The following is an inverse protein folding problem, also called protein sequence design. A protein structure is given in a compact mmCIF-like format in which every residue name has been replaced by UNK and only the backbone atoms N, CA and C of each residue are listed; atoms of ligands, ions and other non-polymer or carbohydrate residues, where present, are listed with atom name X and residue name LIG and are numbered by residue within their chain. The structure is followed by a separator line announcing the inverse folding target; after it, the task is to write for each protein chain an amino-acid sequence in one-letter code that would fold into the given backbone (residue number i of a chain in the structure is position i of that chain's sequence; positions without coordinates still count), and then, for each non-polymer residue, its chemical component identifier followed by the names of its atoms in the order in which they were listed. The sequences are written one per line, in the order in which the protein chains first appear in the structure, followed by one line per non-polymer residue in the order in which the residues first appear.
data_IF_950990453176
#
_entry.id   IF_950990453176
#
_cell.length_a   1.000
_cell.length_b   1.000
_cell.length_c   1.000
_cell.angle_alpha   90.00
_cell.angle_beta   90.00
_cell.angle_gamma   90.00
#
_symmetry.space_group_name_H-M   'P 1'
#
loop_
_entity.id
_entity.type
_entity.pdbx_description
1 polymer ?
#
# COMPACT_ATOMS: atom_id res chain seq x y z
N UNK A 1 14.05 17.88 13.80
CA UNK A 1 13.02 17.38 15.29
C UNK A 1 11.76 16.30 14.30
N UNK A 2 11.27 17.06 13.09
CA UNK A 2 10.13 16.30 12.27
C UNK A 2 10.39 14.99 11.94
N UNK A 3 11.95 14.56 11.33
CA UNK A 3 12.19 13.60 10.84
C UNK A 3 12.34 12.30 11.42
N UNK A 4 12.89 13.01 12.94
CA UNK A 4 12.83 11.79 14.10
C UNK A 4 11.38 11.30 14.47
N UNK A 5 10.05 12.20 14.98
CA UNK A 5 9.31 11.94 15.41
C UNK A 5 8.65 10.98 13.96
N UNK A 6 8.39 11.14 12.74
CA UNK A 6 8.22 10.41 11.56
C UNK A 6 8.56 9.37 11.84
N UNK A 7 9.97 9.08 11.66
CA UNK A 7 10.31 7.91 11.70
C UNK A 7 10.40 7.17 12.61
N UNK A 8 10.28 7.52 14.13
CA UNK A 8 9.38 6.83 14.85
C UNK A 8 8.02 6.32 14.96
N UNK A 9 7.38 7.30 14.74
CA UNK A 9 6.02 6.41 14.38
C UNK A 9 6.12 5.75 13.29
N UNK A 10 7.02 6.10 12.11
CA UNK A 10 6.66 4.84 11.07
C UNK A 10 7.11 3.69 11.30
N UNK A 11 8.40 3.52 12.19
CA UNK A 11 8.96 2.43 12.90
C UNK A 11 7.60 1.59 13.89
N UNK A 12 7.11 2.08 14.47
CA UNK A 12 5.94 1.64 15.69
C UNK A 12 4.63 1.28 14.68
N UNK A 13 4.50 1.86 13.42
CA UNK A 13 3.29 1.57 12.38
C UNK A 13 4.04 0.16 12.00
N UNK A 14 4.76 0.11 11.32
CA UNK A 14 5.21 -1.05 10.59
C UNK A 14 5.59 -2.73 11.41
N UNK A 15 5.85 -2.04 12.60
CA UNK A 15 6.06 -3.20 13.45
C UNK A 15 4.92 -4.04 13.78
N UNK A 16 3.81 -2.52 13.84
CA UNK A 16 2.54 -3.59 14.48
C UNK A 16 1.41 -4.21 13.06
N UNK A 17 1.83 -3.55 12.39
CA UNK A 17 1.26 -4.05 10.94
C UNK A 17 1.86 -5.55 10.83
N UNK A 18 3.06 -5.29 10.72
CA UNK A 18 3.82 -6.84 10.31
C UNK A 18 3.25 -7.53 11.62
N UNK A 19 3.40 -7.78 12.81
CA UNK A 19 2.93 -8.18 13.90
C UNK A 19 1.72 -8.50 13.91
N UNK A 20 0.84 -8.44 13.19
CA UNK A 20 -0.67 -8.20 12.86
C UNK A 20 -0.86 -9.51 11.69
N UNK A 21 0.71 -9.29 10.80
CA UNK A 21 0.42 -10.44 9.52
C UNK A 21 1.22 -11.88 10.99
N UNK A 22 2.25 -11.64 10.75
CA UNK A 22 2.83 -12.97 11.53
C UNK A 22 2.55 -13.89 12.68
N UNK A 23 1.93 -13.01 13.92
CA UNK A 23 1.70 -13.32 14.63
C UNK A 23 0.49 -14.61 15.19
N UNK A 24 0.92 -15.49 15.44
CA UNK A 24 0.01 -16.86 15.58
C UNK A 24 -0.95 -17.04 17.16
N UNK A 25 -0.17 -16.18 17.92
CA UNK A 25 -0.55 -16.20 19.25
C UNK A 25 -1.96 -14.79 19.84
N UNK A 26 -2.10 -13.85 18.48
CA UNK A 26 -3.13 -13.19 18.96
C UNK A 26 -2.68 -12.02 19.86
N UNK A 27 -1.31 -12.12 20.02
CA UNK A 27 -1.23 -10.84 21.13
C UNK A 27 -0.95 -9.31 20.64
N UNK A 28 -1.15 -9.24 19.63
CA UNK A 28 -1.05 -7.91 18.93
C UNK A 28 -1.96 -8.08 17.83
N UNK A 29 -3.27 -7.93 18.14
CA UNK A 29 -4.22 -7.40 16.36
C UNK A 29 -4.40 -6.21 16.65
N UNK A 30 -4.26 -5.71 16.19
CA UNK A 30 -4.91 -4.02 16.28
C UNK A 30 -5.58 -3.78 14.32
N UNK A 31 -7.48 -4.33 14.50
CA UNK A 31 -7.95 -3.90 13.35
C UNK A 31 -8.24 -2.74 12.78
N UNK A 32 -8.03 -1.59 13.99
CA UNK A 32 -8.12 -0.31 13.41
C UNK A 32 -7.33 0.08 12.26
N UNK A 33 -5.86 -0.37 12.63
CA UNK A 33 -4.75 -0.40 11.35
C UNK A 33 -4.90 -0.99 10.50
N UNK A 34 -5.37 -1.88 10.24
CA UNK A 34 -5.50 -2.60 9.16
C UNK A 34 -6.85 -1.95 8.25
N UNK A 35 -7.72 -1.97 9.01
CA UNK A 35 -8.90 -0.52 7.95
C UNK A 35 -8.49 0.55 7.52
N UNK A 36 -7.95 1.26 8.30
CA UNK A 36 -7.44 2.69 8.37
C UNK A 36 -6.52 2.58 6.59
N UNK A 37 -6.45 1.40 5.74
CA UNK A 37 -5.21 1.43 4.97
C UNK A 37 -6.09 1.43 3.71
N UNK A 38 -5.66 2.75 2.62
CA UNK A 38 -6.11 3.61 2.14
C UNK A 38 -7.19 2.50 0.57
N UNK A 39 -6.40 1.36 0.02
CA UNK A 39 -6.53 0.12 -0.53
C UNK A 39 -8.05 -0.41 0.12
N UNK A 40 -8.25 -1.18 1.12
CA UNK A 40 -9.16 -1.77 2.00
C UNK A 40 -10.16 -0.72 2.33
N UNK A 41 -9.89 0.37 2.43
CA UNK A 41 -11.06 1.62 2.81
C UNK A 41 -12.07 1.85 1.57
N UNK A 42 -11.26 2.02 0.64
CA UNK A 42 -11.65 1.84 -0.92
C UNK A 42 -12.65 0.68 -1.30
N UNK A 43 -12.26 -0.43 -0.88
CA UNK A 43 -12.81 -1.53 -1.19
C UNK A 43 -14.12 -1.36 -0.30
N UNK A 44 -14.01 -1.57 0.78
CA UNK A 44 -14.66 -1.59 1.89
C UNK A 44 -15.65 -0.53 1.68
N UNK A 45 -15.74 0.25 1.02
CA UNK A 45 -16.44 1.58 0.75
C UNK A 45 -16.65 2.62 2.16
N UNK A 46 -15.58 2.50 2.97
CA UNK A 46 -15.92 2.73 4.12
C UNK A 46 -15.65 4.68 3.95
N UNK A 47 -16.60 5.29 4.08
CA UNK A 47 -16.68 6.65 3.40
C UNK A 47 -15.62 7.43 4.67
N UNK A 48 -16.60 7.45 5.93
CA UNK A 48 -15.79 7.83 7.29
C UNK A 48 -13.91 8.03 6.62
N UNK A 49 -13.53 6.50 7.03
CA UNK A 49 -12.18 6.46 6.67
C UNK A 49 -11.51 7.26 5.39
N UNK A 50 -12.21 7.22 4.26
CA UNK A 50 -11.64 7.56 2.87
C UNK A 50 -11.89 9.22 3.08
N UNK A 51 -13.01 10.06 3.66
CA UNK A 51 -13.08 10.91 3.79
C UNK A 51 -12.08 11.50 4.87
N UNK A 52 -11.64 10.91 6.24
CA UNK A 52 -10.29 11.41 6.95
C UNK A 52 -9.38 11.38 6.35
N UNK A 53 -8.72 10.33 5.67
CA UNK A 53 -7.50 10.13 4.75
C UNK A 53 -7.10 11.37 3.78
N UNK A 54 -8.50 11.23 3.23
CA UNK A 54 -8.26 12.47 1.69
C UNK A 54 -8.06 13.70 2.81
N UNK A 55 -8.80 14.49 3.51
CA UNK A 55 -8.51 15.47 4.62
C UNK A 55 -7.42 15.68 5.18
N UNK A 56 -6.78 14.57 5.90
CA UNK A 56 -5.75 14.68 6.59
C UNK A 56 -4.64 14.75 5.25
N UNK A 57 -4.43 14.24 3.92
CA UNK A 57 -3.67 14.78 2.47
C UNK A 57 -3.81 15.96 2.52
N UNK A 58 -5.37 16.36 2.73
CA UNK A 58 -5.26 18.19 1.88
C UNK A 58 -4.39 19.03 3.19
N UNK A 59 -4.71 18.48 4.68
CA UNK A 59 -3.95 19.21 5.34
C UNK A 59 -2.26 19.02 5.44
N UNK A 60 -1.83 18.04 5.22
CA UNK A 60 -0.64 17.63 5.85
C UNK A 60 0.24 17.33 4.37
N UNK A 61 -0.30 16.93 3.12
CA UNK A 61 0.14 16.21 1.90
C UNK A 61 -0.01 15.01 1.58
N UNK A 62 0.88 13.81 1.17
CA UNK A 62 1.15 12.79 1.11
C UNK A 62 1.65 11.91 2.70
N UNK A 63 1.45 12.25 3.59
CA UNK A 63 2.13 12.29 5.18
C UNK A 63 1.68 10.64 4.97
N UNK A 64 0.35 10.27 4.85
CA UNK A 64 0.23 8.87 4.54
C UNK A 64 1.04 7.69 4.50
N UNK A 65 1.58 7.78 2.86
CA UNK A 65 2.55 7.12 2.09
C UNK A 65 4.53 7.20 3.32
N UNK A 66 4.36 8.30 3.90
CA UNK A 66 5.58 8.41 5.03
C UNK A 66 5.10 7.64 6.29
N UNK A 67 4.33 7.53 6.58
CA UNK A 67 4.04 7.30 8.23
C UNK A 67 3.16 5.60 8.49
N UNK A 68 1.95 5.63 7.56
CA UNK A 68 0.61 4.97 7.55
C UNK A 68 0.35 3.69 6.77
N UNK A 69 0.99 4.16 5.39
CA UNK A 69 1.54 2.88 4.26
C UNK A 69 2.64 1.98 4.42
N UNK A 70 2.70 0.62 4.60
CA UNK A 70 3.71 0.05 4.75
C UNK A 70 5.12 -0.41 3.79
N UNK A 71 4.11 -0.19 2.35
CA UNK A 71 5.10 -0.70 1.64
C UNK A 71 6.06 0.84 1.05
N UNK A 72 5.38 2.17 1.45
CA UNK A 72 6.08 3.18 2.08
C UNK A 72 7.38 3.27 2.65
N UNK A 73 7.26 2.63 3.86
CA UNK A 73 8.05 2.67 5.08
C UNK A 73 8.96 1.36 4.43
N UNK A 74 8.78 0.10 3.53
CA UNK A 74 9.63 -0.44 3.38
C UNK A 74 10.43 -0.07 2.22
N UNK A 75 9.87 0.86 1.50
CA UNK A 75 10.77 1.46 0.76
C UNK A 75 11.76 2.38 1.39
N UNK A 76 11.45 3.11 2.26
CA UNK A 76 12.43 3.81 3.40
C UNK A 76 13.32 2.88 4.04
N UNK A 77 13.04 1.72 4.07
CA UNK A 77 13.97 1.45 4.80
C UNK A 77 15.29 0.23 3.87
N UNK A 78 14.67 0.44 2.04
CA UNK A 78 15.54 -0.17 1.30
C UNK A 78 16.31 1.23 0.88
N UNK A 79 15.76 2.36 0.51
CA UNK A 79 16.47 3.72 0.57
C UNK A 79 17.53 3.70 2.12
N UNK A 80 17.56 3.52 3.21
CA UNK A 80 18.43 3.80 4.31
C UNK A 80 19.14 2.60 3.92
N UNK A 81 19.27 1.23 3.20
CA UNK A 81 20.06 -0.07 3.31
C UNK A 81 20.90 0.86 2.07
N UNK A 82 20.42 1.41 1.23
CA UNK A 82 21.09 1.68 -0.21
C UNK A 82 22.29 2.85 0.27
N UNK A 83 21.80 4.50 1.15
CA UNK A 83 23.21 5.13 1.81
C UNK A 83 23.73 4.29 2.76
N UNK A 84 23.37 3.18 3.53
CA UNK A 84 24.07 2.60 4.34
C UNK A 84 25.86 1.89 3.29
N UNK A 85 25.06 1.21 2.23
CA UNK A 85 26.32 0.35 1.35
C UNK A 85 27.12 1.61 0.49
N UNK A 86 26.10 2.64 0.10
CA UNK A 86 26.44 3.52 -0.89
C UNK A 86 26.66 4.95 -0.20
N UNK A 87 27.43 5.74 0.53
CA UNK A 87 27.19 6.79 1.08
C UNK A 87 27.41 8.27 0.06
N UNK A 88 27.79 7.57 -1.04
CA UNK A 88 27.84 8.67 -2.27
C UNK A 88 27.24 9.17 -2.91
N UNK A 89 25.68 7.70 -2.92
CA UNK A 89 24.34 8.06 -3.79
C UNK A 89 24.39 9.35 -3.34
N UNK A 90 23.14 10.02 -4.52
CA UNK A 90 23.17 11.54 -4.90
C UNK A 90 21.48 11.31 -5.54
N UNK A 91 20.55 11.98 -5.25
CA UNK A 91 19.50 11.53 -5.74
C UNK A 91 19.17 13.43 -6.57
N UNK A 92 18.57 13.33 -8.13
CA UNK A 92 18.49 14.42 -9.10
C UNK A 92 17.05 14.79 -8.56
N UNK A 93 17.17 16.12 -9.52
CA UNK A 93 15.63 16.16 -10.01
C UNK A 93 15.04 15.12 -10.99
N UNK A 94 14.14 15.14 -11.13
CA UNK A 94 13.22 14.35 -12.31
C UNK A 94 12.05 15.38 -12.69
N UNK A 95 11.38 15.26 -13.68
CA UNK A 95 10.43 15.66 -14.38
C UNK A 95 9.29 15.12 -14.13
N UNK A 96 8.26 15.44 -13.55
CA UNK A 96 6.76 14.04 -13.44
C UNK A 96 6.92 13.60 -14.91
N UNK A 97 6.22 12.32 -14.43
CA UNK A 97 5.53 11.32 -15.64
C UNK A 97 4.09 10.97 -15.52
N UNK A 98 3.43 12.41 -15.73
CA UNK A 98 1.69 11.96 -15.65
C UNK A 98 0.93 10.89 -16.52
N UNK A 99 1.09 11.01 -17.89
CA UNK A 99 1.39 9.58 -18.77
C UNK A 99 0.79 8.20 -18.38
N UNK A 100 2.72 8.07 -17.23
CA UNK A 100 2.77 7.02 -16.97
C UNK A 100 1.82 6.51 -15.74
N UNK A 101 1.93 7.69 -14.91
CA UNK A 101 0.98 7.26 -13.35
C UNK A 101 -0.65 7.58 -13.82
N UNK A 102 -1.22 7.87 -14.74
CA UNK A 102 -2.35 8.03 -15.05
C UNK A 102 -2.77 6.71 -15.99
N UNK A 103 -1.84 6.45 -16.88
CA UNK A 103 -1.88 5.53 -17.71
C UNK A 103 -2.45 3.96 -16.67
N UNK A 104 -1.61 3.94 -15.64
CA UNK A 104 -1.14 2.47 -14.66
C UNK A 104 -2.58 2.70 -13.64
N UNK A 105 -3.19 3.90 -13.73
CA UNK A 105 -4.27 4.09 -12.91
C UNK A 105 -5.58 3.29 -13.57
N UNK A 106 -5.35 4.12 -14.50
CA UNK A 106 -6.56 3.70 -15.72
C UNK A 106 -6.91 2.81 -15.85
N UNK A 107 -5.74 1.40 -16.17
CA UNK A 107 -5.41 0.05 -16.78
C UNK A 107 -5.51 -0.65 -15.56
N UNK A 108 -5.30 0.08 -14.08
CA UNK A 108 -5.88 -0.77 -12.93
C UNK A 108 -7.60 -0.70 -13.03
N UNK A 109 -8.23 0.49 -12.80
CA UNK A 109 -9.62 1.17 -13.01
C UNK A 109 -10.49 -0.09 -13.79
N UNK A 110 -9.55 -0.01 -15.28
CA UNK A 110 -10.17 -1.10 -16.15
C UNK A 110 -10.20 -2.57 -15.87
N UNK A 111 -9.28 -2.78 -15.15
CA UNK A 111 -9.05 -4.57 -14.94
C UNK A 111 -9.72 -5.00 -13.77
N UNK A 112 -9.99 -3.88 -12.83
CA UNK A 112 -11.14 -4.28 -11.14
C UNK A 112 -12.16 -4.25 -12.10
N UNK A 113 -12.93 -3.32 -13.35
CA UNK A 113 -14.34 -3.57 -13.73
C UNK A 113 -14.34 -4.46 -14.79
N UNK A 114 -12.89 -5.05 -15.78
CA UNK A 114 -13.57 -6.35 -15.66
C UNK A 114 -12.95 -7.98 -15.38
N UNK A 115 -12.85 -7.52 -13.64
CA UNK A 115 -12.85 -8.47 -13.17
C UNK A 115 -11.31 -9.43 -12.75
N UNK A 116 -10.40 -8.47 -13.29
CA UNK A 116 -9.33 -9.01 -13.32
C UNK A 116 -8.47 -8.17 -11.76
N UNK A 117 -9.04 -8.83 -10.22
CA UNK A 117 -8.57 -8.27 -9.25
C UNK A 117 -7.58 -8.75 -9.08
N UNK A 118 -6.95 -9.71 -9.56
CA UNK A 118 -5.57 -10.10 -9.05
C UNK A 118 -4.36 -8.99 -9.31
N UNK A 119 -4.72 -8.12 -9.96
CA UNK A 119 -4.12 -7.20 -10.76
C UNK A 119 -3.66 -5.80 -10.15
N UNK A 120 -5.02 -5.22 -9.32
CA UNK A 120 -5.35 -4.59 -8.15
C UNK A 120 -4.46 -5.15 -7.20
N UNK A 121 -4.91 -6.23 -6.62
CA UNK A 121 -3.89 -7.38 -5.65
C UNK A 121 -2.66 -6.37 -5.54
N UNK A 122 -1.98 -6.66 -7.26
CA UNK A 122 -0.71 -6.89 -6.86
C UNK A 122 0.06 -5.53 -6.71
N UNK A 123 -0.71 -4.31 -7.48
CA UNK A 123 -0.16 -2.56 -7.23
C UNK A 123 -0.36 -2.12 -6.11
N UNK A 124 -1.63 -2.45 -5.24
CA UNK A 124 -1.86 -2.24 -3.47
C UNK A 124 -1.28 -2.37 -3.08
N UNK A 125 -0.58 -0.87 -2.34
CA UNK A 125 0.46 -1.61 -1.65
C UNK A 125 -0.39 -2.28 -0.20
N UNK A 126 -0.93 -2.03 0.36
CA UNK A 126 -1.01 -2.72 1.45
C UNK A 126 -0.66 -4.05 1.47
N UNK A 127 -1.84 -4.75 0.55
CA UNK A 127 -1.69 -6.12 -0.14
C UNK A 127 -0.76 -6.75 -0.72
N UNK A 128 0.01 -6.03 -1.49
CA UNK A 128 1.35 -6.11 -1.74
C UNK A 128 2.41 -6.45 -0.85
N UNK A 129 2.11 -6.20 0.37
CA UNK A 129 2.98 -5.77 1.83
C UNK A 129 2.55 -7.61 2.32
N UNK A 130 1.09 -7.25 2.45
CA UNK A 130 0.77 -8.31 3.68
C UNK A 130 1.17 -9.67 2.92
N UNK A 131 1.21 -9.50 1.92
CA UNK A 131 1.67 -11.11 1.10
C UNK A 131 3.14 -11.51 1.15
N UNK A 132 4.20 -9.95 1.04
CA UNK A 132 5.60 -10.45 1.68
C UNK A 132 5.22 -10.62 3.25
N UNK A 133 4.75 -10.18 3.90
CA UNK A 133 4.71 -10.44 5.21
C UNK A 133 4.22 -11.87 5.50
N UNK A 134 3.02 -12.58 5.08
CA UNK A 134 2.47 -13.49 5.13
C UNK A 134 3.14 -15.05 4.58
N UNK A 135 4.19 -14.52 3.33
CA UNK A 135 4.85 -15.40 2.88
C UNK A 135 6.13 -15.66 2.83
N UNK A 136 6.47 -14.80 3.70
CA UNK A 136 7.91 -14.51 3.56
C UNK A 136 8.39 -14.16 5.01
N UNK A 137 7.83 -13.40 5.80
CA UNK A 137 8.57 -12.93 7.29
C UNK A 137 7.92 -14.08 8.23
N UNK A 138 6.41 -14.26 7.95
CA UNK A 138 5.97 -15.51 8.96
C UNK A 138 6.47 -16.59 9.07
N UNK A 139 7.09 -17.68 7.93
CA UNK A 139 8.02 -18.61 8.13
C UNK A 139 9.36 -18.59 8.83
N UNK A 140 9.97 -17.47 8.86
CA UNK A 140 11.39 -17.17 9.51
C UNK A 140 10.82 -16.39 11.28
N UNK A 141 9.44 -16.05 11.25
CA UNK A 141 9.33 -15.98 12.71
C UNK A 141 8.64 -17.46 13.43
N UNK A 142 8.10 -17.92 12.84
CA UNK A 142 7.63 -19.07 13.34
C UNK A 142 9.19 -20.27 13.48
N UNK A 143 9.87 -20.15 12.54
CA UNK A 143 11.06 -20.77 12.99
C UNK A 143 12.13 -20.34 13.78
N UNK A 144 11.67 -19.17 14.15
CA UNK A 144 12.38 -18.48 15.56
C UNK A 144 11.94 -18.44 16.60
N UNK A 145 10.29 -19.41 16.95
CA UNK A 145 9.87 -19.34 17.57
C UNK A 145 10.24 -20.41 18.10
N UNK A 146 9.97 -21.78 17.28
CA UNK A 146 10.45 -23.44 17.33
C UNK A 146 11.48 -23.42 17.96
N UNK A 147 12.77 -22.70 17.34
CA UNK A 147 13.94 -22.93 18.42
C UNK A 147 14.19 -22.50 19.70
N UNK A 148 13.48 -20.74 19.72
CA UNK A 148 12.92 -20.33 21.28
C UNK A 148 12.36 -21.83 22.22
N UNK A 149 11.54 -22.51 21.54
CA UNK A 149 10.60 -23.07 22.23
C UNK A 149 11.63 -24.35 22.37
N UNK A 150 12.35 -25.19 21.65
CA UNK A 150 13.93 -25.83 21.62
C UNK A 150 14.24 -25.65 22.57
N UNK A 151 15.39 -24.46 22.71
CA UNK A 151 15.77 -23.92 24.01
C UNK A 151 15.17 -23.76 24.69
N UNK A 152 14.03 -23.40 25.29
CA UNK A 152 13.21 -23.77 26.45
C UNK A 152 12.98 -25.02 27.20
N UNK A 153 12.33 -25.89 25.94
CA UNK A 153 12.27 -26.92 26.22
C UNK A 153 13.23 -27.95 27.24
N UNK A 154 14.88 -27.36 26.68
CA UNK A 154 15.35 -27.98 27.44
C UNK A 154 16.09 -27.56 28.59
N UNK A 155 15.73 -26.36 28.89
CA UNK A 155 15.96 -25.46 29.98
C UNK A 155 14.75 -26.02 31.07
N UNK A 156 13.75 -26.63 30.60
CA UNK A 156 12.95 -27.25 31.86
C UNK A 156 11.68 -26.22 31.60
N UNK A 157 11.36 -25.14 30.99
CA UNK A 157 10.41 -23.96 30.44
C UNK A 157 9.35 -24.20 29.16
N UNK A 158 7.77 -24.98 29.68
CA UNK A 158 7.40 -25.35 28.66
C UNK A 158 6.17 -23.84 27.80
N UNK A 159 6.29 -22.93 28.70
CA UNK A 159 5.86 -21.23 28.43
C UNK A 159 5.81 -21.24 26.57
N UNK A 160 7.00 -21.75 25.55
CA UNK A 160 6.67 -21.96 24.52
C UNK A 160 6.25 -23.29 23.71
N UNK A 161 5.46 -23.06 22.34
CA UNK A 161 5.25 -24.22 21.89
C UNK A 161 5.81 -24.34 20.28
N UNK A 162 6.04 -25.45 19.97
CA UNK A 162 6.43 -25.69 18.28
C UNK A 162 5.21 -25.27 17.58
N UNK A 163 5.22 -24.76 16.38
CA UNK A 163 4.16 -24.74 15.16
C UNK A 163 4.87 -25.21 13.98
N UNK A 164 3.45 -25.56 13.25
CA UNK A 164 4.19 -26.43 12.04
C UNK A 164 4.51 -24.97 11.11
N UNK A 165 5.39 -25.19 9.97
CA UNK A 165 5.90 -24.10 9.42
C UNK A 165 5.43 -25.10 7.60
N UNK A 166 4.12 -24.66 7.29
CA UNK A 166 3.94 -25.07 5.78
C UNK A 166 3.90 -23.85 4.92
N UNK A 167 4.34 -24.35 3.92
CA UNK A 167 4.18 -23.12 2.48
C UNK A 167 2.86 -23.56 2.01
N UNK A 168 2.09 -22.30 1.86
CA UNK A 168 0.40 -22.45 1.84
C UNK A 168 0.34 -22.47 0.20
N UNK A 169 1.14 -21.85 -0.73
CA UNK A 169 0.95 -21.71 -2.05
C UNK A 169 2.37 -21.57 -2.46
N UNK A 170 3.14 -22.28 -3.77
CA UNK A 170 4.27 -21.71 -3.98
C UNK A 170 4.14 -20.48 -5.26
N UNK A 171 2.51 -20.18 -5.52
CA UNK A 171 2.68 -19.07 -6.55
C UNK A 171 2.13 -17.91 -5.39
N UNK A 172 1.92 -17.69 -4.36
CA UNK A 172 1.67 -16.69 -4.01
C UNK A 172 3.25 -16.47 -3.14
N UNK A 173 4.09 -17.58 -2.93
CA UNK A 173 5.31 -17.43 -2.14
C UNK A 173 6.37 -16.74 -3.64
N UNK A 174 6.62 -17.07 -4.49
CA UNK A 174 6.99 -17.00 -6.02
C UNK A 174 6.77 -15.32 -5.98
N UNK A 175 5.57 -14.68 -6.57
CA UNK A 175 4.89 -13.91 -6.40
C UNK A 175 5.25 -12.57 -5.23
N UNK A 176 5.13 -13.15 -4.08
CA UNK A 176 6.11 -12.47 -2.68
C UNK A 176 7.36 -12.46 -3.02
N UNK A 177 8.09 -13.16 -3.12
CA UNK A 177 9.47 -12.92 -3.55
C UNK A 177 9.80 -12.05 -5.35
N UNK A 178 9.24 -11.97 -5.74
CA UNK A 178 9.22 -11.47 -7.11
C UNK A 178 8.92 -9.55 -7.00
N UNK A 179 7.39 -9.63 -5.95
CA UNK A 179 7.49 -8.29 -5.43
C UNK A 179 8.34 -7.92 -4.29
N UNK A 180 8.80 -8.55 -3.00
CA UNK A 180 10.59 -8.05 -3.25
C UNK A 180 11.77 -7.62 -3.28
N UNK A 181 12.04 -8.10 -4.41
CA UNK A 181 13.09 -7.74 -5.63
C UNK A 181 12.49 -7.05 -6.07
N UNK A 182 11.64 -6.61 -6.92
CA UNK A 182 11.26 -5.65 -7.88
C UNK A 182 11.38 -4.14 -6.28
N UNK A 183 10.58 -4.53 -5.84
CA UNK A 183 10.53 -3.28 -5.34
C UNK A 183 11.50 -2.88 -4.32
N UNK A 184 12.21 -3.87 -3.57
CA UNK A 184 13.29 -3.45 -2.98
C UNK A 184 14.52 -2.82 -4.64
N UNK A 185 14.82 -3.30 -5.07
CA UNK A 185 15.64 -2.96 -6.33
C UNK A 185 15.23 -1.61 -6.62
N UNK A 186 14.75 -1.24 -6.85
CA UNK A 186 13.82 -0.20 -7.47
C UNK A 186 13.60 0.89 -6.86
N UNK A 187 13.59 0.73 -5.27
CA UNK A 187 13.45 1.52 -4.18
C UNK A 187 15.17 1.61 -3.67
N UNK A 188 16.02 0.61 -3.70
CA UNK A 188 17.58 0.93 -3.51
C UNK A 188 18.21 1.29 -4.19
N UNK A 189 17.75 1.15 -6.11
CA UNK A 189 18.40 2.32 -6.68
C UNK A 189 18.00 3.90 -6.84
N UNK A 190 16.82 3.83 -7.36
CA UNK A 190 15.71 4.83 -7.38
C UNK A 190 14.34 5.54 -6.64
N UNK A 191 14.83 4.97 -5.29
CA UNK A 191 14.17 6.08 -4.45
C UNK A 191 12.68 5.57 -4.12
N UNK A 192 11.96 6.42 -4.05
CA UNK A 192 10.10 6.22 -4.09
C UNK A 192 9.93 6.64 -5.23
N UNK A 193 10.32 5.98 -6.46
CA UNK A 193 9.92 5.86 -7.81
C UNK A 193 8.77 5.66 -7.98
N UNK A 194 8.39 3.95 -7.11
CA UNK A 194 7.43 3.24 -7.16
C UNK A 194 6.33 3.99 -7.09
N UNK A 195 6.28 4.87 -5.82
CA UNK A 195 5.10 5.47 -5.38
C UNK A 195 4.59 6.95 -5.56
N UNK A 196 5.81 6.92 -6.56
CA UNK A 196 5.27 8.41 -7.50
C UNK A 196 5.15 7.95 -8.55
N UNK A 197 5.19 7.27 -9.41
CA UNK A 197 4.89 6.50 -10.73
C UNK A 197 3.82 5.58 -10.77
N UNK A 198 3.94 4.47 -10.49
CA UNK A 198 3.47 3.04 -10.35
C UNK A 198 2.33 2.83 -9.56
N UNK A 199 2.58 3.09 -8.25
CA UNK A 199 1.42 3.11 -7.25
C UNK A 199 0.20 3.91 -7.82
N UNK A 200 -1.42 3.38 -7.36
CA UNK A 200 -2.37 3.71 -7.85
C UNK A 200 -2.71 4.76 -6.47
N UNK A 201 -2.22 3.84 -5.54
CA UNK A 201 -2.92 4.90 -4.25
C UNK A 201 -1.93 6.23 -4.03
N UNK A 202 -0.93 6.05 -4.54
CA UNK A 202 -0.14 7.12 -4.59
C UNK A 202 -0.04 8.20 -5.63
N UNK A 203 -0.63 7.73 -7.44
CA UNK A 203 -1.49 8.45 -8.07
C UNK A 203 -2.36 9.58 -7.75
N UNK A 204 -3.27 8.72 -6.63
CA UNK A 204 -4.29 9.12 -6.54
C UNK A 204 -4.49 10.33 -5.17
N UNK A 205 -3.62 9.97 -3.96
CA UNK A 205 -2.87 10.81 -3.14
C UNK A 205 -1.98 12.09 -3.77
N UNK A 206 -1.43 11.67 -4.60
CA UNK A 206 -0.68 13.25 -5.36
C UNK A 206 -1.53 14.13 -5.95
N UNK A 207 -2.78 13.81 -6.58
CA UNK A 207 -3.88 15.03 -7.10
C UNK A 207 -4.41 15.94 -5.82
N UNK A 208 -4.48 15.00 -4.83
CA UNK A 208 -5.26 16.07 -3.32
C UNK A 208 -3.88 16.80 -2.89
N UNK A 209 -3.00 15.65 -2.73
CA UNK A 209 -1.48 16.56 -2.45
C UNK A 209 -1.11 18.28 -2.90
N UNK A 210 -1.08 17.93 -3.91
CA UNK A 210 -0.57 19.26 -4.54
C UNK A 210 -1.73 20.54 -4.16
N UNK A 211 -2.58 20.40 -3.83
CA UNK A 211 -3.30 21.41 -2.80
C UNK A 211 -3.38 21.33 -1.33
N UNK A 212 -2.28 20.86 -0.85
CA UNK A 212 -2.23 20.77 0.51
C UNK A 212 -1.67 22.07 1.15
N UNK A 213 -2.57 22.27 2.84
CA UNK A 213 -2.82 23.29 3.21
C UNK A 213 -0.97 23.20 4.05
N UNK A 214 -0.60 22.46 4.47
CA UNK A 214 0.55 22.54 5.17
C UNK A 214 1.67 21.79 4.07
N UNK A 215 2.42 22.58 3.69
CA UNK A 215 3.70 22.17 2.87
C UNK A 215 5.01 22.55 3.30
N UNK A 216 6.52 21.68 2.63
CA UNK A 216 7.36 22.19 2.97
C UNK A 216 8.06 23.87 1.62
N UNK A 217 8.41 24.47 2.43
CA UNK A 217 8.42 25.87 1.39
C UNK A 217 9.97 26.21 1.16
N UNK A 218 10.38 26.65 -0.10
CA UNK A 218 11.75 26.86 0.28
C UNK A 218 11.99 28.94 0.52
N UNK A 219 12.20 29.18 1.56
CA UNK A 219 12.47 30.40 1.31
C UNK A 219 13.74 30.97 0.68
N UNK A 220 13.39 31.98 -0.77
CA UNK A 220 14.11 32.36 -1.57
C UNK A 220 15.04 33.37 -1.12
N UNK A 221 15.51 33.86 -0.23
CA UNK A 221 16.73 35.41 0.35
C UNK A 221 17.51 34.02 0.68
N UNK A 222 16.88 33.22 1.66
CA UNK A 222 17.66 32.31 2.42
C UNK A 222 19.08 30.98 1.55
N UNK A 223 18.03 31.27 -0.02
CA UNK A 223 18.39 29.82 -0.69
C UNK A 223 19.47 30.31 -1.64
N UNK A 224 20.63 29.36 -1.08
CA UNK A 224 22.01 29.84 -1.77
C UNK A 224 22.25 28.61 -3.48
N UNK A 225 21.27 27.78 -3.39
CA UNK A 225 21.11 27.12 -4.48
C UNK A 225 22.07 25.66 -4.15
N UNK A 226 22.56 25.54 -3.35
CA UNK A 226 23.78 24.36 -3.01
C UNK A 226 23.13 23.02 -3.41
N UNK A 227 22.40 22.30 -4.00
CA UNK A 227 21.32 21.41 -4.70
C UNK A 227 21.51 20.76 -3.07
N UNK A 228 21.79 20.64 -1.93
CA UNK A 228 21.85 19.80 -0.82
C UNK A 228 20.47 19.10 -0.29
N UNK A 229 19.52 19.89 -0.55
CA UNK A 229 18.07 19.63 -0.32
C UNK A 229 17.86 18.43 -1.64
N UNK A 230 18.31 18.70 -2.72
CA UNK A 230 17.87 17.80 -3.70
C UNK A 230 18.41 16.81 -3.76
N UNK A 231 19.89 16.65 -3.69
CA UNK A 231 20.68 15.41 -3.41
C UNK A 231 20.06 14.37 -2.42
N UNK A 232 19.33 14.99 -1.76
CA UNK A 232 18.57 13.98 -0.22
C UNK A 232 17.29 13.88 -0.32
N UNK A 233 16.93 13.94 -1.66
CA UNK A 233 15.49 14.11 -1.47
C UNK A 233 15.07 12.40 -2.46
N UNK A 234 14.84 11.90 -1.78
CA UNK A 234 14.22 10.63 -2.32
C UNK A 234 13.18 10.25 -3.78
N UNK A 235 12.33 11.51 -3.29
CA UNK A 235 11.24 12.00 -4.15
C UNK A 235 11.58 12.58 -5.69
N UNK A 236 12.85 12.78 -6.46
CA UNK A 236 13.50 13.39 -7.17
C UNK A 236 12.39 14.77 -7.44
N UNK A 237 11.58 15.12 -6.28
CA UNK A 237 10.64 16.30 -6.05
C UNK A 237 10.78 17.77 -6.34
N UNK A 238 12.36 17.65 -5.38
CA UNK A 238 12.65 19.57 -5.67
C UNK A 238 13.69 19.72 -6.36
N UNK A 239 13.39 20.20 -6.83
CA UNK A 239 14.30 21.44 -8.58
C UNK A 239 15.10 22.78 -7.59
N UNK A 240 15.92 22.38 -6.89
CA UNK A 240 17.06 23.55 -6.12
C UNK A 240 17.13 24.70 -7.26
N UNK A 241 17.40 24.75 -8.65
CA UNK A 241 17.59 25.55 -9.70
C UNK A 241 16.62 26.57 -9.40
N UNK A 242 15.55 26.21 -9.88
CA UNK A 242 14.53 26.78 -9.95
C UNK A 242 13.63 27.33 -8.68
N UNK A 243 14.09 26.74 -7.48
CA UNK A 243 13.67 26.94 -6.17
C UNK A 243 12.08 26.02 -6.33
N UNK A 244 11.59 25.40 -6.85
CA UNK A 244 10.52 24.40 -7.02
C UNK A 244 10.43 23.18 -6.22
N UNK A 245 8.93 22.99 -5.76
CA UNK A 245 8.77 21.66 -5.05
C UNK A 245 7.64 21.34 -5.73
N UNK A 246 7.73 20.23 -6.68
CA UNK A 246 6.56 19.46 -6.28
C UNK A 246 5.77 18.75 -5.33
N UNK A 247 5.00 18.81 -5.34
CA UNK A 247 3.95 18.83 -3.98
C UNK A 247 3.32 17.70 -5.09
N UNK A 248 2.95 17.41 -6.06
CA UNK A 248 2.21 15.96 -6.09
C UNK A 248 3.31 15.07 -5.96
N UNK A 249 4.61 15.31 -5.58
CA UNK A 249 5.85 14.17 -5.22
C UNK A 249 5.92 14.02 -3.93
N UNK A 250 5.56 14.71 -3.28
CA UNK A 250 6.67 15.08 -1.95
C UNK A 250 5.48 14.19 -1.64
N UNK A 251 6.41 13.16 -0.36
CA UNK A 251 5.80 12.72 0.64
C UNK A 251 5.98 13.09 1.84
N UNK A 252 6.31 14.47 2.19
CA UNK A 252 6.45 14.92 3.59
C UNK A 252 7.51 13.77 4.62
N UNK A 253 8.98 13.64 3.93
CA UNK A 253 9.78 12.70 4.70
C UNK A 253 10.78 13.67 5.79
N UNK A 254 10.71 15.14 5.42
CA UNK A 254 11.16 16.39 5.39
C UNK A 254 12.92 15.91 5.83
N UNK A 255 13.21 14.98 4.84
CA UNK A 255 15.04 14.94 4.65
C UNK A 255 15.45 16.23 4.34
N UNK A 256 14.58 16.80 3.47
CA UNK A 256 15.64 18.35 2.99
C UNK A 256 15.77 19.18 4.34
N UNK A 257 15.32 19.30 4.90
CA UNK A 257 14.57 20.52 6.17
C UNK A 257 16.27 19.78 7.02
N UNK A 258 16.20 19.10 7.62
CA UNK A 258 17.71 18.90 8.57
C UNK A 258 18.89 18.38 7.56
N UNK A 259 19.00 18.47 6.08
CA UNK A 259 19.86 18.86 5.03
C UNK A 259 20.37 20.42 4.37
N UNK A 260 19.51 21.21 5.21
CA UNK A 260 19.68 22.53 4.72
C UNK A 260 20.67 23.55 5.43
N UNK A 261 21.96 23.46 5.28
CA UNK A 261 22.42 24.05 6.13
C UNK A 261 22.35 25.61 6.56
N UNK A 262 21.68 26.69 5.61
CA UNK A 262 21.08 27.57 6.03
C UNK A 262 19.70 27.67 5.95
N UNK A 263 18.98 26.97 6.67
CA UNK A 263 17.72 26.65 7.21
C UNK A 263 16.63 27.20 6.12
N UNK A 264 17.23 27.27 4.76
CA UNK A 264 15.78 27.92 3.89
C UNK A 264 14.49 27.21 4.14
N UNK A 265 14.92 26.20 4.24
CA UNK A 265 13.72 24.89 3.85
C UNK A 265 12.46 24.87 5.09
N UNK A 266 10.96 25.73 5.42
CA UNK A 266 10.68 25.34 6.84
C UNK A 266 9.09 24.73 6.08
N UNK A 267 8.42 23.92 7.06
CA UNK A 267 7.35 23.43 7.27
C UNK A 267 5.78 23.84 7.80
N UNK A 268 5.02 24.42 6.57
CA UNK A 268 3.93 25.18 7.78
C UNK A 268 3.29 25.76 6.58
N UNK A 269 2.21 26.39 6.73
CA UNK A 269 0.88 26.74 6.12
C UNK A 269 1.64 27.35 4.61
N UNK A 270 0.68 27.41 3.31
CA UNK A 270 1.01 27.98 2.40
C UNK A 270 0.64 29.52 2.65
N UNK A 271 1.26 30.28 2.37
CA UNK A 271 0.87 31.77 2.41
C UNK A 271 -0.02 32.01 1.56
N UNK A 272 -1.00 32.89 1.77
CA UNK A 272 -2.01 32.85 0.50
C UNK A 272 -1.49 34.52 0.52
N UNK A 273 -0.45 34.67 -0.46
CA UNK A 273 0.05 36.14 -1.08
C UNK A 273 -0.97 36.03 -1.69
N UNK A 274 -1.92 36.78 -2.06
CA UNK A 274 -2.11 37.82 -3.54
C UNK A 274 -1.36 37.33 -4.54
N UNK A 275 -2.20 36.41 -5.91
CA UNK A 275 -1.26 36.38 -6.52
C UNK A 275 -0.61 37.56 -7.20
N UNK A 276 1.68 37.02 -7.07
CA UNK A 276 1.74 38.24 -8.45
C UNK A 276 1.57 37.62 -9.95
N UNK A 277 0.77 38.66 -10.43
CA UNK A 277 0.70 38.11 -12.04
C UNK A 277 2.15 37.90 -12.72
N UNK A 278 1.86 36.98 -12.83
CA UNK A 278 2.85 36.04 -14.04
C UNK A 278 2.04 36.21 -14.63
N UNK A 279 3.02 36.62 -15.85
CA UNK A 279 1.95 36.54 -17.24
C UNK A 279 2.39 35.64 -18.28
N UNK A 280 1.36 35.16 -18.76
CA UNK A 280 1.41 34.65 -20.47
C UNK A 280 1.60 32.94 -20.20
N UNK A 281 0.74 31.91 -19.53
CA UNK A 281 0.23 31.10 -20.55
C UNK A 281 -1.11 31.21 -20.88
N UNK A 282 -0.60 31.10 -22.52
CA UNK A 282 -2.16 31.19 -23.12
C UNK A 282 -3.23 29.76 -22.37
N UNK A 283 -4.27 30.30 -22.09
CA UNK A 283 -5.32 29.46 -21.48
C UNK A 283 -5.55 29.17 -22.78
N UNK A 284 -5.24 27.87 -23.31
CA UNK A 284 -5.68 27.57 -24.79
C UNK A 284 -7.30 26.71 -24.35
N UNK A 285 -8.06 27.56 -24.67
CA UNK A 285 -9.48 27.68 -25.31
C UNK A 285 -10.58 25.98 -25.44
N UNK A 286 -8.99 25.32 -26.17
CA UNK A 286 -9.43 23.61 -26.18
C UNK A 286 -9.46 22.69 -24.91
N UNK A 287 -8.89 23.57 -23.91
CA UNK A 287 -8.67 22.82 -22.52
C UNK A 287 -10.00 23.05 -21.53
N UNK A 288 -10.69 23.86 -21.95
CA UNK A 288 -12.03 24.33 -21.49
C UNK A 288 -13.29 23.40 -22.46
N UNK A 289 -13.20 23.58 -23.92
CA UNK A 289 -13.70 22.40 -24.41
C UNK A 289 -13.77 21.27 -23.64
N UNK A 290 -12.60 20.66 -23.62
CA UNK A 290 -12.42 19.16 -22.87
C UNK A 290 -13.09 18.58 -21.53
N UNK A 291 -13.73 19.63 -21.09
CA UNK A 291 -14.01 19.51 -19.55
C UNK A 291 -15.04 19.70 -19.57
N UNK A 292 -16.08 20.39 -20.80
CA UNK A 292 -17.33 20.65 -20.97
C UNK A 292 -17.84 18.91 -21.83
N UNK A 293 -16.95 18.98 -22.53
CA UNK A 293 -17.04 17.22 -23.01
C UNK A 293 -17.07 16.07 -22.49
N UNK A 294 -16.22 16.23 -21.29
CA UNK A 294 -16.56 15.31 -20.40
C UNK A 294 -17.31 14.93 -19.54
N UNK A 295 -18.20 16.04 -18.95
CA UNK A 295 -19.48 16.14 -18.53
C UNK A 295 -20.62 15.20 -19.05
N UNK A 296 -20.50 14.95 -20.47
CA UNK A 296 -22.01 14.65 -21.26
C UNK A 296 -21.79 13.06 -21.51
N UNK A 297 -20.28 12.30 -21.13
CA UNK A 297 -20.28 10.98 -20.95
C UNK A 297 -20.93 10.61 -20.01
N UNK A 298 -20.81 11.01 -18.75
CA UNK A 298 -20.67 10.67 -17.55
C UNK A 298 -22.99 10.50 -17.32
N UNK A 299 -23.66 10.62 -17.90
CA UNK A 299 -24.77 10.65 -18.23
C UNK A 299 -25.30 9.62 -19.42
N UNK A 300 -24.94 8.87 -19.59
CA UNK A 300 -25.04 7.62 -20.40
C UNK A 300 -24.37 6.52 -19.95
N UNK A 301 -24.72 5.93 -19.17
CA UNK A 301 -23.98 4.61 -18.80
C UNK A 301 -25.35 3.60 -17.87
N UNK A 302 -26.49 3.11 -18.77
CA UNK A 302 -26.72 1.80 -18.12
C UNK A 302 -27.31 1.20 -19.63
N UNK A 303 -25.76 0.31 -20.16
CA UNK A 303 -26.08 -0.84 -21.07
C UNK A 303 -24.76 -1.04 -21.65
N UNK A 304 -23.81 -1.41 -20.57
CA UNK A 304 -23.26 -2.43 -20.89
C UNK A 304 -22.70 -3.05 -19.83
N UNK A 305 -23.51 -3.81 -18.88
CA UNK A 305 -23.16 -5.19 -18.29
C UNK A 305 -23.61 -6.54 -19.35
N UNK A 306 -22.78 -7.19 -19.02
CA UNK A 306 -22.29 -8.26 -19.56
C UNK A 306 -21.15 -8.31 -20.39
N UNK A 307 -19.82 -8.54 -19.84
CA UNK A 307 -18.98 -8.56 -20.97
C UNK A 307 -18.51 -9.97 -20.21
N UNK A 308 -18.96 -11.02 -20.05
CA UNK A 308 -18.78 -12.28 -18.80
C UNK A 308 -17.65 -13.11 -19.68
N UNK A 309 -16.62 -12.57 -19.13
CA UNK A 309 -15.36 -13.66 -19.54
C UNK A 309 -15.74 -14.84 -18.93
N UNK A 310 -16.72 -15.84 -19.68
CA UNK A 310 -16.42 -16.95 -18.53
C UNK A 310 -15.32 -18.22 -19.20
N UNK A 311 -14.25 -17.87 -18.23
CA UNK A 311 -13.30 -19.22 -18.28
C UNK A 311 -13.16 -20.20 -17.61
N UNK A 312 -13.25 -21.60 -18.20
CA UNK A 312 -12.94 -22.64 -17.74
C UNK A 312 -14.24 -23.45 -16.96
N UNK A 313 -15.32 -24.26 -17.09
CA UNK A 313 -16.16 -25.48 -16.48
C UNK A 313 -15.11 -25.90 -15.58
N UNK A 314 -14.36 -25.71 -14.41
CA UNK A 314 -14.23 -26.63 -13.60
C UNK A 314 -15.55 -26.94 -12.89
N UNK A 315 -15.76 -28.30 -13.01
CA UNK A 315 -17.03 -29.10 -12.52
C UNK A 315 -16.79 -29.18 -10.88
N UNK A 316 -15.97 -28.44 -10.20
CA UNK A 316 -15.99 -28.33 -8.72
C UNK A 316 -16.01 -26.98 -8.52
N UNK A 317 -17.06 -26.77 -7.72
CA UNK A 317 -17.11 -25.34 -6.80
C UNK A 317 -16.34 -25.12 -6.04
N UNK A 318 -15.45 -23.65 -6.32
CA UNK A 318 -14.24 -23.94 -5.24
C UNK A 318 -14.66 -23.29 -3.56
N UNK A 319 -14.63 -23.54 -2.37
CA UNK A 319 -15.03 -23.81 -1.47
C UNK A 319 -14.75 -22.39 -0.85
N UNK A 320 -15.39 -21.49 -0.82
CA UNK A 320 -14.89 -20.33 -0.24
C UNK A 320 -15.21 -19.43 1.22
N UNK A 321 -14.13 -19.16 1.88
CA UNK A 321 -14.30 -18.45 3.38
C UNK A 321 -15.98 -18.51 3.81
N UNK A 322 -15.71 -18.79 5.12
CA UNK A 322 -17.37 -18.17 5.58
C UNK A 322 -17.71 -16.75 5.70
N UNK A 323 -18.62 -16.13 5.18
CA UNK A 323 -19.05 -15.04 5.22
C UNK A 323 -18.67 -14.22 3.62
N UNK A 324 -17.75 -15.28 2.62
CA UNK A 324 -17.56 -14.72 1.04
C UNK A 324 -18.70 -14.06 0.84
N UNK A 325 -20.18 -14.40 0.94
CA UNK A 325 -21.49 -14.28 0.90
C UNK A 325 -21.62 -15.20 -1.22
N UNK A 326 -20.64 -14.92 -1.69
CA UNK A 326 -20.86 -14.80 -2.80
C UNK A 326 -18.95 -15.13 -3.78
N UNK A 327 -18.76 -16.00 -4.66
CA UNK A 327 -17.84 -16.13 -5.55
C UNK A 327 -17.86 -14.86 -6.05
N UNK A 328 -18.67 -13.87 -6.54
CA UNK A 328 -18.72 -12.63 -7.21
C UNK A 328 -18.43 -11.79 -6.18
N UNK A 329 -19.01 -11.97 -4.83
CA UNK A 329 -18.60 -11.08 -4.04
C UNK A 329 -17.05 -10.66 -2.98
N UNK A 330 -16.56 -12.09 -3.33
CA UNK A 330 -15.35 -12.53 -3.10
C UNK A 330 -14.55 -11.58 -4.10
N UNK A 331 -14.71 -12.13 -5.07
CA UNK A 331 -13.86 -11.80 -6.72
C UNK A 331 -13.85 -10.31 -6.93
N UNK A 332 -14.86 -9.33 -6.31
CA UNK A 332 -14.64 -8.25 -6.57
C UNK A 332 -13.96 -7.32 -5.77
N UNK A 333 -13.99 -7.68 -4.28
CA UNK A 333 -13.88 -7.17 -3.18
C UNK A 333 -12.36 -7.25 -2.50
N UNK A 334 -11.78 -8.78 -2.80
CA UNK A 334 -11.09 -9.50 -2.08
C UNK A 334 -9.38 -8.87 -3.04
N UNK A 335 -8.49 -8.26 -2.28
CA UNK A 335 -7.30 -8.20 -2.94
C UNK A 335 -6.30 -9.06 -2.73
N UNK A 336 -6.11 -10.41 -1.84
CA UNK A 336 -5.17 -11.25 -1.60
C UNK A 336 -4.40 -10.70 -0.80
N UNK A 337 -4.57 -9.99 0.70
CA UNK A 337 -3.55 -8.98 1.41
C UNK A 337 -2.98 -10.37 1.98
N UNK A 338 -3.66 -11.41 2.45
CA UNK A 338 -3.37 -13.08 2.97
C UNK A 338 -3.17 -12.48 4.71
N UNK A 339 -4.18 -12.20 5.05
CA UNK A 339 -4.72 -11.54 6.69
C UNK A 339 -5.16 -12.60 6.85
N UNK A 340 -6.27 -13.37 6.23
CA UNK A 340 -7.15 -13.98 6.52
C UNK A 340 -6.85 -15.75 6.99
N UNK A 341 -5.85 -15.99 5.85
CA UNK A 341 -4.77 -16.85 5.30
C UNK A 341 -3.82 -16.76 6.73
N UNK A 342 -3.39 -15.77 7.22
CA UNK A 342 -2.19 -15.86 8.13
C UNK A 342 -2.74 -16.34 9.37
N UNK A 343 -3.83 -16.08 9.45
CA UNK A 343 -4.61 -15.94 10.88
C UNK A 343 -5.70 -17.16 11.01
N UNK A 344 -5.44 -18.35 10.12
CA UNK A 344 -6.65 -19.08 9.78
C UNK A 344 -5.52 -20.38 11.20
N UNK A 345 -5.88 -20.65 12.35
CA UNK A 345 -5.53 -21.56 12.93
C UNK A 345 -5.03 -22.95 12.37
N UNK A 346 -6.29 -23.42 11.78
CA UNK A 346 -6.01 -24.85 11.10
C UNK A 346 -5.74 -25.09 9.79
N UNK A 347 -5.26 -23.71 8.86
CA UNK A 347 -3.94 -23.37 8.06
C UNK A 347 -5.28 -23.93 6.46
N UNK A 348 -6.53 -24.32 7.01
CA UNK A 348 -7.29 -24.71 5.65
C UNK A 348 -7.49 -23.68 4.59
N UNK A 349 -7.51 -22.22 5.04
CA UNK A 349 -7.07 -20.97 4.48
C UNK A 349 -5.90 -20.93 3.60
N UNK A 350 -5.76 -20.89 2.21
CA UNK A 350 -4.85 -21.38 1.24
C UNK A 350 -4.66 -20.07 0.07
N UNK A 351 -3.77 -19.36 -0.31
CA UNK A 351 -3.92 -18.77 -1.23
C UNK A 351 -4.22 -19.47 -2.94
N UNK A 352 -5.88 -19.19 -3.54
CA UNK A 352 -5.78 -20.02 -4.47
C UNK A 352 -4.98 -19.83 -5.38
N UNK A 353 -5.02 -21.16 -6.53
CA UNK A 353 -3.53 -21.14 -7.69
C UNK A 353 -4.87 -20.29 -9.26
N UNK A 354 -5.70 -21.27 -9.41
CA UNK A 354 -6.35 -21.01 -10.39
C UNK A 354 -8.04 -21.56 -10.23
N UNK A 355 -8.56 -21.74 -9.00
CA UNK A 355 -9.54 -22.26 -8.84
C UNK A 355 -10.74 -21.33 -8.80
N UNK A 356 -10.15 -19.84 -8.08
CA UNK A 356 -11.31 -18.99 -9.03
C UNK A 356 -11.08 -18.50 -10.35
N UNK A 357 -10.59 -18.89 -11.37
CA UNK A 357 -9.93 -18.59 -12.54
C UNK A 357 -8.72 -17.54 -12.30
N UNK A 358 -8.22 -16.75 -13.61
CA UNK A 358 -7.81 -16.18 -13.62
C UNK A 358 -7.74 -14.27 -12.57
N UNK A 359 -9.37 -13.89 -12.39
CA UNK A 359 -9.79 -12.96 -11.73
C UNK A 359 -8.85 -12.78 -10.50
N UNK A 360 -9.22 -14.11 -9.66
CA UNK A 360 -9.28 -14.95 -8.32
C UNK A 360 -7.93 -15.16 -7.95
N UNK A 361 -6.65 -15.49 -8.76
CA UNK A 361 -5.49 -15.76 -8.44
C UNK A 361 -5.17 -15.36 -6.69
N UNK A 362 -4.80 -16.40 -6.04
CA UNK A 362 -4.17 -15.81 -4.42
C UNK A 362 -5.72 -15.33 -3.62
N UNK A 363 -6.87 -15.29 -4.35
CA UNK A 363 -7.96 -15.26 -2.94
C UNK A 363 -7.89 -16.24 -1.93
N UNK A 364 -8.34 -16.32 -1.03
CA UNK A 364 -8.88 -17.40 -0.12
C UNK A 364 -9.18 -18.41 -0.29
N UNK A 365 -8.75 -19.43 -0.63
CA UNK A 365 -9.55 -20.86 -0.89
C UNK A 365 -9.68 -22.03 0.60
N UNK A 366 -10.65 -22.24 0.91
CA UNK A 366 -10.40 -23.59 1.76
C UNK A 366 -9.97 -24.92 1.40
N UNK A 367 -8.86 -25.57 1.68
CA UNK A 367 -8.35 -26.55 1.41
C UNK A 367 -8.18 -27.45 2.62
N UNK A 368 -8.57 -28.54 2.27
CA UNK A 368 -9.20 -29.67 3.75
C UNK A 368 -7.27 -30.42 4.00
N UNK A 369 -6.43 -30.73 3.35
CA UNK A 369 -5.46 -31.34 2.80
C UNK A 369 -4.41 -31.41 4.36
N UNK A 370 -4.77 -30.57 5.45
CA UNK A 370 -4.07 -30.23 6.61
C UNK A 370 -4.42 -30.08 7.90
N UNK A 371 -5.79 -29.94 7.72
CA UNK A 371 -7.05 -29.71 9.03
C UNK A 371 -8.50 -29.41 8.32
N UNK A 372 -9.04 -29.18 9.28
CA UNK A 372 -10.45 -28.84 9.03
C UNK A 372 -10.93 -27.22 9.76
N UNK A 373 -11.94 -26.83 8.88
CA UNK A 373 -12.52 -25.64 9.76
C UNK A 373 -13.68 -25.70 11.21
N UNK A 374 -12.70 -25.17 12.02
CA UNK A 374 -13.32 -25.17 13.45
C UNK A 374 -14.94 -24.63 12.90
N UNK A 375 -15.73 -25.21 13.85
CA UNK A 375 -17.48 -24.71 13.79
C UNK A 375 -17.45 -23.46 15.16
N UNK A 376 -16.14 -23.47 16.08
CA UNK A 376 -15.83 -22.67 16.79
C UNK A 376 -15.02 -21.65 16.77
N UNK A 377 -14.88 -21.12 15.42
CA UNK A 377 -13.97 -20.00 15.05
C UNK A 377 -14.46 -19.31 13.53
N UNK A 378 -14.57 -18.06 13.78
CA UNK A 378 -14.91 -16.88 13.23
C UNK A 378 -13.57 -15.43 13.23
N UNK A 379 -12.60 -16.03 12.84
CA UNK A 379 -11.26 -15.04 13.25
C UNK A 379 -10.92 -14.86 11.54
N UNK A 380 -11.23 -15.02 10.49
CA UNK A 380 -10.69 -14.77 9.39
C UNK A 380 -11.88 -14.12 8.87
N UNK A 381 -13.40 -13.69 9.35
CA UNK A 381 -14.64 -12.91 9.04
C UNK A 381 -14.18 -11.76 9.88
N UNK A 382 -13.53 -11.80 11.29
CA UNK A 382 -13.70 -10.53 11.98
C UNK A 382 -11.71 -9.77 11.44
N UNK A 383 -11.38 -10.08 10.88
CA UNK A 383 -9.56 -9.73 10.51
C UNK A 383 -9.86 -8.90 8.90
N UNK A 384 -10.68 -9.12 8.26
CA UNK A 384 -10.83 -8.96 6.72
C UNK A 384 -11.26 -7.70 6.52
N UNK A 385 -10.41 -6.84 5.97
CA UNK A 385 -9.90 -5.16 6.18
C UNK A 385 -10.76 -4.69 5.06
N UNK A 386 -11.30 -5.78 3.74
CA UNK A 386 -11.59 -4.85 2.71
C UNK A 386 -13.18 -5.47 2.74
N UNK A 387 -13.58 -5.74 3.72
CA UNK A 387 -15.10 -6.37 3.62
C UNK A 387 -15.56 -7.51 2.70
N UNK A 388 -14.72 -8.30 2.24
CA UNK A 388 -14.63 -9.37 1.01
C UNK A 388 -15.46 -10.32 1.61
N UNK A 389 -15.11 -10.73 3.20
CA UNK A 389 -15.57 -11.90 3.83
C UNK A 389 -16.36 -10.87 5.23
N UNK A 390 -17.43 -11.03 5.67
CA UNK A 390 -18.10 -10.09 6.13
C UNK A 390 -18.03 -10.67 8.21
N UNK A 391 -18.27 -10.02 8.56
CA UNK A 391 -17.76 -10.32 10.12
C UNK A 391 -19.15 -11.74 10.69
N UNK A 392 -19.20 -12.67 11.03
CA UNK A 392 -19.95 -13.30 11.51
C UNK A 392 -19.94 -14.04 12.70
N UNK A 393 -20.64 -14.35 14.09
CA UNK A 393 -21.03 -14.76 14.98
C UNK A 393 -20.81 -16.07 15.00
N UNK A 394 -19.82 -16.55 16.08
CA UNK A 394 -19.90 -18.04 16.12
C UNK A 394 -21.22 -19.03 16.12
N UNK A 395 -22.06 -18.13 16.12
CA UNK A 395 -23.38 -18.90 16.03
C UNK A 395 -23.97 -18.75 14.45
N UNK A 396 -22.92 -17.88 13.44
CA UNK A 396 -23.30 -17.87 12.26
C UNK A 396 -22.53 -18.94 11.33
#
# INVERSE_FOLDING_TARGET
MLRKIRTAVAIAVIAILTFGFIDFAGVIDNPLLQKIQFGPALLSLSIVTLVCLIAATLIFGRLYCSIICPLGIFQDFFNWLSKKFDKKKKYGYKPEQPILRWGVLAVLVIAWICGFTFLVGLLEPYSAYGRMADELFRPIYLFGNNLLAAICEKLGNYSFFKVAISLKSVTAFVVAILTLLVIGHFSYHYGRTWCNTICPVGTLLGFFSRFSLLRIRIDKDKCNHCLACQRKCKAYCIDSANQKIDYSRCVDCFNCIDSCKQKALSFGPVKFGKPAATQNDTVDESKRQFIKSTLVIAALAPAALEAKVTGIKDTRVPMSPPGSISHKNLLNHCTSCHLCVSKCPSHVLKPAGMEYGLGGIMQPVMKFDDGYCNYDCNLCSQVCPAGAIRPLTVEQ
#
